data_IF_019162537236
#
_entry.id   IF_019162537236
#
_cell.length_a   1.000
_cell.length_b   1.000
_cell.length_c   1.000
_cell.angle_alpha   90.00
_cell.angle_beta   90.00
_cell.angle_gamma   90.00
#
_symmetry.space_group_name_H-M   'P 1'
#
loop_
_entity.id
_entity.type
_entity.pdbx_description
1 polymer ?
#
# COMPACT_ATOMS: atom_id res chain seq x y z
N UNK A 1 -12.35 -4.71 7.62
CA UNK A 1 -12.25 -3.08 7.19
C UNK A 1 -12.95 -2.51 6.18
N UNK A 2 -13.02 -1.42 6.13
CA UNK A 2 -13.48 -0.60 4.85
C UNK A 2 -12.58 0.14 4.50
N UNK A 3 -12.75 0.14 2.92
CA UNK A 3 -11.89 0.95 2.23
C UNK A 3 -12.60 2.61 2.35
N UNK A 4 -11.25 3.42 2.20
CA UNK A 4 -11.30 5.06 2.54
C UNK A 4 -10.48 5.42 0.71
N UNK A 5 -11.01 6.58 0.45
CA UNK A 5 -10.57 7.40 -0.89
C UNK A 5 -9.30 8.02 -0.01
N UNK A 6 -8.10 8.16 -0.82
CA UNK A 6 -7.49 8.75 -0.34
C UNK A 6 -6.89 10.05 -1.58
N UNK A 7 -7.39 11.25 -1.53
CA UNK A 7 -7.14 12.38 -2.42
C UNK A 7 -5.47 12.55 -2.76
N UNK A 8 -4.70 12.74 -2.00
CA UNK A 8 -3.05 12.87 -2.51
C UNK A 8 -2.70 11.60 -1.41
N UNK A 9 -2.34 10.62 -2.93
CA UNK A 9 -1.90 9.38 -2.26
C UNK A 9 -0.05 9.64 -2.27
N UNK A 10 0.56 10.07 -2.60
CA UNK A 10 2.12 10.47 -2.51
C UNK A 10 2.14 10.93 -1.13
N UNK A 11 1.66 12.08 -0.84
CA UNK A 11 1.61 13.01 0.56
C UNK A 11 1.21 11.72 1.46
N UNK A 12 0.22 10.95 1.34
CA UNK A 12 -0.53 10.18 2.30
C UNK A 12 0.31 8.90 2.53
N UNK A 13 0.90 8.57 1.54
CA UNK A 13 2.05 7.27 1.32
C UNK A 13 3.42 7.90 2.46
N UNK A 14 3.86 9.27 1.89
CA UNK A 14 4.94 9.70 2.53
C UNK A 14 4.50 10.00 4.01
N UNK A 15 3.41 10.24 4.69
CA UNK A 15 3.18 10.49 5.94
C UNK A 15 3.29 9.33 6.98
N UNK A 16 2.24 8.19 6.18
CA UNK A 16 1.83 6.98 6.78
C UNK A 16 2.31 5.86 6.90
N UNK A 17 4.09 5.81 6.12
CA UNK A 17 4.70 4.44 5.64
C UNK A 17 5.35 4.47 7.20
N UNK A 18 5.42 2.96 7.61
CA UNK A 18 5.45 2.64 8.93
C UNK A 18 6.72 3.31 8.94
N UNK A 19 7.49 3.04 8.03
CA UNK A 19 9.13 3.06 8.58
C UNK A 19 9.67 4.53 7.82
N UNK A 20 8.94 5.04 7.33
CA UNK A 20 9.19 6.46 6.98
C UNK A 20 9.91 6.48 5.48
N UNK A 21 9.80 5.42 4.66
CA UNK A 21 10.06 5.41 3.35
C UNK A 21 9.58 6.16 1.91
N UNK A 22 10.84 6.84 1.73
CA UNK A 22 10.16 7.77 0.34
C UNK A 22 10.03 6.57 -0.49
N UNK A 23 8.73 6.42 -1.02
CA UNK A 23 7.96 5.71 -2.05
C UNK A 23 7.53 5.87 -2.80
N UNK A 24 7.94 6.28 -3.95
CA UNK A 24 7.40 6.71 -5.49
C UNK A 24 6.05 6.46 -6.18
N UNK A 25 5.25 7.36 -6.51
CA UNK A 25 4.09 6.35 -6.67
C UNK A 25 3.87 5.28 -7.93
N UNK A 26 5.06 5.12 -8.90
CA UNK A 26 5.77 4.87 -9.82
C UNK A 26 6.52 4.08 -9.90
N UNK A 27 6.87 3.85 -8.63
CA UNK A 27 7.93 2.63 -7.96
C UNK A 27 6.92 1.26 -8.29
N UNK A 28 7.56 0.42 -9.30
CA UNK A 28 7.30 -0.98 -9.11
C UNK A 28 7.46 -1.74 -7.84
N UNK A 29 6.31 -2.22 -7.10
CA UNK A 29 6.49 -3.31 -6.50
C UNK A 29 5.52 -4.44 -6.39
N UNK A 30 6.36 -5.60 -5.67
CA UNK A 30 5.56 -6.83 -6.02
C UNK A 30 5.20 -6.87 -4.47
N UNK A 31 3.77 -7.48 -4.42
CA UNK A 31 3.11 -8.41 -2.99
C UNK A 31 3.66 -9.80 -2.64
N UNK A 32 4.65 -9.77 -1.40
CA UNK A 32 5.11 -11.53 -1.32
C UNK A 32 3.81 -12.03 -1.03
N UNK A 33 2.49 -12.13 -0.97
CA UNK A 33 1.50 -12.91 -0.33
C UNK A 33 0.56 -13.13 -1.58
N UNK A 34 0.79 -12.19 -2.64
CA UNK A 34 0.00 -13.16 -4.03
C UNK A 34 0.68 -12.63 -5.04
N UNK A 35 2.16 -12.63 -5.30
CA UNK A 35 3.15 -12.47 -6.26
C UNK A 35 2.44 -10.93 -7.33
N UNK A 36 1.87 -10.43 -6.98
CA UNK A 36 0.87 -9.18 -7.94
C UNK A 36 1.98 -8.25 -7.70
N UNK A 37 2.61 -8.09 -9.25
CA UNK A 37 3.11 -6.68 -9.55
C UNK A 37 2.58 -5.82 -9.42
N UNK A 38 2.96 -4.63 -8.92
CA UNK A 38 2.25 -3.22 -9.44
C UNK A 38 2.91 -1.93 -8.97
N UNK A 39 2.28 -0.70 -9.34
CA UNK A 39 2.60 0.63 -9.23
C UNK A 39 2.36 0.65 -7.69
N UNK A 40 3.49 1.49 -6.81
CA UNK A 40 3.09 1.92 -5.55
C UNK A 40 1.99 2.42 -5.08
N UNK A 41 1.92 3.50 -6.54
CA UNK A 41 0.34 4.33 -6.34
C UNK A 41 -0.88 3.43 -6.52
N UNK A 42 -0.92 2.25 -6.41
CA UNK A 42 -1.98 1.63 -7.03
C UNK A 42 -3.10 1.07 -5.80
N UNK A 43 -2.13 1.05 -4.51
CA UNK A 43 -2.12 1.26 -3.10
C UNK A 43 -3.81 1.30 -2.67
N UNK A 44 -4.45 0.47 -2.07
CA UNK A 44 -5.63 0.96 -1.38
C UNK A 44 -5.65 1.45 -0.14
N UNK A 45 -6.59 2.22 0.38
CA UNK A 45 -6.21 2.35 1.92
C UNK A 45 -7.30 1.52 3.09
N UNK A 46 -7.47 1.40 4.10
CA UNK A 46 -8.16 0.36 4.96
C UNK A 46 -8.20 1.05 6.28
N UNK A 47 -9.18 1.40 6.73
CA UNK A 47 -9.64 1.27 7.99
C UNK A 47 -10.25 0.84 8.92
N UNK A 48 -10.24 -0.24 10.57
CA UNK A 48 -10.42 -0.68 11.17
C UNK A 48 -11.61 0.13 11.93
N UNK A 49 -11.89 -1.01 12.70
CA UNK A 49 -12.73 -0.42 13.90
C UNK A 49 -12.42 0.31 14.73
N UNK A 50 -11.02 0.49 15.31
CA UNK A 50 -10.10 0.92 16.42
C UNK A 50 -9.94 2.83 15.70
N UNK A 51 -10.22 2.43 14.02
CA UNK A 51 -9.52 3.91 13.52
C UNK A 51 -8.31 3.76 13.35
N UNK A 52 -7.80 2.83 13.08
CA UNK A 52 -6.47 2.65 12.37
C UNK A 52 -6.37 2.13 10.90
N UNK A 53 -5.47 3.07 10.09
CA UNK A 53 -5.88 3.12 8.98
C UNK A 53 -4.46 2.13 7.86
N UNK A 54 -4.60 1.37 6.91
CA UNK A 54 -3.64 0.95 6.67
C UNK A 54 -3.62 0.66 4.54
N UNK A 55 -2.15 1.37 4.77
CA UNK A 55 -1.98 0.89 3.50
C UNK A 55 -1.62 -0.45 2.90
N UNK A 56 -2.42 -0.95 1.91
CA UNK A 56 -3.00 -2.48 1.59
C UNK A 56 -2.62 -3.07 0.15
N UNK A 57 -2.26 -3.94 -0.04
CA UNK A 57 -2.18 -4.34 -1.18
C UNK A 57 -3.00 -4.05 -2.23
N UNK A 58 -3.24 -3.28 -4.11
CA UNK A 58 -4.19 -3.21 -4.88
C UNK A 58 -5.07 -4.34 -4.35
N UNK A 59 -4.70 -5.71 -4.57
CA UNK A 59 -5.56 -6.83 -4.74
C UNK A 59 -6.71 -7.27 -3.32
N UNK A 60 -6.06 -6.05 -2.48
CA UNK A 60 -7.08 -6.35 -1.23
C UNK A 60 -8.53 -6.01 -1.78
N UNK A 61 -9.96 -6.52 -1.16
CA UNK A 61 -9.46 -7.57 0.27
C UNK A 61 -9.42 -8.92 -0.14
N UNK A 62 -9.23 -9.28 -1.11
CA UNK A 62 -8.92 -10.27 -1.69
C UNK A 62 -7.03 -10.86 -1.26
N UNK A 63 -6.55 -10.20 -0.74
CA UNK A 63 -4.99 -9.88 -0.13
C UNK A 63 -4.57 -9.62 1.52
N UNK A 64 -4.30 -9.73 1.92
CA UNK A 64 -4.02 -9.16 3.54
C UNK A 64 -2.73 -8.15 3.52
N UNK A 65 -1.78 -8.38 2.25
CA UNK A 65 -0.45 -7.50 2.31
C UNK A 65 -0.67 -5.86 2.36
N UNK A 66 0.18 -5.43 3.31
CA UNK A 66 0.29 -4.12 3.42
C UNK A 66 1.73 -3.43 2.99
N UNK A 67 1.88 -2.38 2.74
CA UNK A 67 3.16 -1.66 2.62
C UNK A 67 4.30 -2.46 2.84
N UNK A 68 4.50 -2.95 4.36
CA UNK A 68 5.65 -3.59 4.58
C UNK A 68 5.99 -5.08 3.99
N UNK A 69 4.89 -5.62 3.26
CA UNK A 69 4.78 -6.88 2.53
C UNK A 69 5.43 -7.03 0.65
N UNK A 70 5.70 -5.44 0.63
CA UNK A 70 6.39 -5.06 -0.55
C UNK A 70 7.68 -5.26 -1.01
N UNK A 71 7.89 -5.62 -1.93
CA UNK A 71 8.96 -5.88 -2.06
C UNK A 71 10.05 -5.01 -3.33
N UNK A 72 10.88 -4.77 -3.79
CA UNK A 72 11.42 -4.14 -5.18
C UNK A 72 11.66 -5.11 -6.31
N UNK A 73 10.52 -5.17 -7.52
CA UNK A 73 11.19 -5.67 -8.38
C UNK A 73 12.43 -5.03 -9.34
N UNK A 74 13.21 -6.00 -8.99
CA UNK A 74 14.52 -5.84 -9.93
C UNK A 74 13.70 -5.67 -11.13
N UNK A 75 14.82 -4.53 -12.14
CA UNK A 75 14.31 -4.03 -13.33
C UNK A 75 15.49 -4.62 -14.11
#
# INVERSE_FOLDING_TARGET
MKEIEVKDKQQYLRKNHPFGRKLGLEERKKCIHCDLVFLAGDYKVFKDRNGDEYICCPNAPECEGTVIDWVDVEG
#
